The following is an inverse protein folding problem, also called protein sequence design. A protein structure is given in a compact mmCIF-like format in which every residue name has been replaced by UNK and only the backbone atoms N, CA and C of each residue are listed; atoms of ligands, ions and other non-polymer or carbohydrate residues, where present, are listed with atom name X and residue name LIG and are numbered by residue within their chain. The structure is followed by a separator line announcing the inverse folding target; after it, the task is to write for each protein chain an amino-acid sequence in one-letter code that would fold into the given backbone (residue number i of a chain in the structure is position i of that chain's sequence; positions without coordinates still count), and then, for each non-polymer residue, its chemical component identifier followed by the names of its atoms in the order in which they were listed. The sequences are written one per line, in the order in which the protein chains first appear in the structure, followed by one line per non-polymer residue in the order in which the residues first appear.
data_IF_080193496645
#
_entry.id   IF_080193496645
#
_cell.length_a   1.000
_cell.length_b   1.000
_cell.length_c   1.000
_cell.angle_alpha   90.00
_cell.angle_beta   90.00
_cell.angle_gamma   90.00
#
_symmetry.space_group_name_H-M   'P 1'
#
loop_
_entity.id
_entity.type
_entity.pdbx_description
1 polymer ?
#
# COMPACT_ATOMS: atom_id res chain seq x y z
N UNK A 1 -18.74 3.04 11.67
CA UNK A 1 -17.94 3.89 12.55
C UNK A 1 -16.97 3.45 12.13
N UNK A 2 -16.16 2.92 13.42
CA UNK A 2 -14.59 2.61 13.64
C UNK A 2 -13.81 1.67 12.33
N UNK A 3 -14.54 1.31 11.65
CA UNK A 3 -13.74 0.55 10.12
C UNK A 3 -13.34 2.28 9.34
N UNK A 4 -14.40 3.51 9.65
CA UNK A 4 -14.03 4.56 8.64
C UNK A 4 -12.56 5.42 9.21
N UNK A 5 -12.43 5.36 10.78
CA UNK A 5 -11.80 5.86 11.83
C UNK A 5 -10.65 5.10 11.85
N UNK A 6 -10.51 4.04 11.11
CA UNK A 6 -9.51 3.01 10.85
C UNK A 6 -8.66 3.02 9.45
N UNK A 7 -9.59 3.45 8.59
CA UNK A 7 -9.31 4.03 7.35
C UNK A 7 -8.53 5.40 7.14
N UNK A 8 -9.09 6.04 7.91
CA UNK A 8 -8.43 7.49 7.87
C UNK A 8 -7.05 7.09 8.14
N UNK A 9 -6.87 6.45 9.67
CA UNK A 9 -5.51 6.43 10.42
C UNK A 9 -4.50 5.43 9.40
N UNK A 10 -4.98 4.48 8.68
CA UNK A 10 -4.11 3.70 7.77
C UNK A 10 -3.71 4.90 7.08
N UNK A 11 -4.62 5.30 5.95
CA UNK A 11 -4.24 6.48 4.86
C UNK A 11 -2.98 7.16 5.23
N UNK A 12 -2.94 7.62 6.74
CA UNK A 12 -2.19 8.82 7.16
C UNK A 12 -0.72 8.22 7.06
N UNK A 13 -0.76 6.61 7.90
CA UNK A 13 0.43 6.37 7.99
C UNK A 13 0.76 5.35 7.03
N UNK A 14 0.27 4.75 5.90
CA UNK A 14 1.11 4.67 4.48
C UNK A 14 1.35 5.91 3.70
N UNK A 15 0.50 7.01 4.02
CA UNK A 15 1.04 7.97 2.94
C UNK A 15 2.23 8.37 4.00
N UNK A 16 1.89 9.83 4.91
CA UNK A 16 3.29 10.12 5.48
C UNK A 16 4.33 9.34 5.93
N UNK A 17 4.07 8.28 6.11
CA UNK A 17 5.01 6.90 6.91
C UNK A 17 6.38 7.02 5.61
N UNK A 18 5.84 6.39 4.37
CA UNK A 18 6.91 6.95 3.38
C UNK A 18 7.46 7.82 3.16
N UNK A 19 6.82 8.91 2.90
CA UNK A 19 7.14 10.44 2.62
C UNK A 19 8.17 11.02 3.92
N UNK A 20 8.14 10.59 5.18
CA UNK A 20 8.93 10.50 6.38
C UNK A 20 10.53 9.97 5.82
N UNK A 21 10.34 7.99 5.67
CA UNK A 21 11.30 7.66 5.24
C UNK A 21 12.25 7.70 4.35
N UNK A 22 11.33 8.85 3.18
CA UNK A 22 12.26 8.95 1.73
C UNK A 22 12.80 10.46 2.40
N UNK A 23 12.35 11.08 3.54
CA UNK A 23 12.89 12.58 3.71
C UNK A 23 13.89 12.39 4.77
N UNK A 24 14.34 11.38 5.30
CA UNK A 24 15.25 11.06 6.66
C UNK A 24 16.20 10.20 5.91
N UNK A 25 15.99 9.68 5.08
CA UNK A 25 17.23 8.72 4.40
C UNK A 25 17.52 8.98 3.33
N UNK A 26 18.86 9.21 2.51
CA UNK A 26 19.84 9.80 1.54
C UNK A 26 19.36 9.00 0.86
N UNK A 27 19.37 9.37 -1.37
CA UNK A 27 19.23 8.76 -1.63
C UNK A 27 19.89 7.28 -2.03
N UNK A 28 21.11 7.01 -1.73
CA UNK A 28 21.89 6.55 -1.96
C UNK A 28 21.26 4.93 -1.05
N UNK A 29 20.42 5.03 -0.08
CA UNK A 29 20.07 4.48 1.51
C UNK A 29 18.65 4.21 1.07
N UNK A 30 18.05 4.79 0.87
CA UNK A 30 16.42 4.79 0.01
C UNK A 30 16.31 3.67 0.17
N UNK A 31 16.56 2.98 -1.17
CA UNK A 31 16.48 1.74 -1.47
C UNK A 31 16.51 0.28 -0.33
N UNK A 32 17.75 0.23 0.93
CA UNK A 32 17.31 -0.41 1.61
C UNK A 32 16.55 -0.21 2.57
N UNK A 33 16.00 1.10 2.68
CA UNK A 33 15.34 1.64 3.65
C UNK A 33 13.87 1.13 3.74
N UNK A 34 13.71 1.37 1.72
CA UNK A 34 12.38 0.98 1.98
C UNK A 34 12.40 -0.50 1.62
N UNK A 35 13.51 -1.39 1.19
CA UNK A 35 13.57 -3.25 1.32
C UNK A 35 13.11 -3.02 2.59
N UNK A 36 13.37 -2.60 3.88
CA UNK A 36 13.55 -3.07 5.12
C UNK A 36 11.90 -2.81 5.43
N UNK A 37 11.43 -1.58 5.19
CA UNK A 37 9.56 -1.13 5.27
C UNK A 37 8.85 -1.93 4.72
N UNK A 38 9.02 -2.63 3.43
CA UNK A 38 8.20 -3.49 2.69
C UNK A 38 8.67 -5.07 3.36
N UNK A 39 9.90 -5.46 3.77
CA UNK A 39 9.42 -6.70 4.74
C UNK A 39 9.01 -6.66 5.75
N UNK A 40 8.99 -5.68 6.50
CA UNK A 40 8.04 -5.52 7.67
C UNK A 40 6.67 -5.63 7.53
N UNK A 41 6.30 -4.75 6.55
CA UNK A 41 4.79 -5.46 6.35
C UNK A 41 4.48 -6.57 5.78
N UNK A 42 5.45 -7.15 5.11
CA UNK A 42 5.08 -8.77 4.34
C UNK A 42 5.11 -10.01 5.99
N UNK A 43 6.01 -9.06 7.02
CA UNK A 43 6.65 -9.91 8.12
C UNK A 43 4.98 -9.55 8.91
N UNK A 44 4.48 -8.93 8.56
CA UNK A 44 2.97 -8.08 9.49
C UNK A 44 1.76 -9.15 8.43
N UNK A 45 1.86 -9.14 7.34
CA UNK A 45 0.92 -9.49 6.87
C UNK A 45 1.11 -10.92 6.81
N UNK A 46 2.03 -11.91 7.15
CA UNK A 46 2.33 -13.28 7.40
C UNK A 46 2.23 -13.60 8.56
N UNK A 47 2.61 -13.07 9.92
CA UNK A 47 2.27 -13.47 11.33
C UNK A 47 0.55 -13.10 11.56
N UNK A 48 0.46 -12.27 11.03
CA UNK A 48 -0.89 -11.54 11.70
C UNK A 48 -2.10 -12.29 11.40
N UNK A 49 -2.55 -13.31 10.73
CA UNK A 49 -2.85 -14.46 9.97
C UNK A 49 -3.02 -15.56 11.15
N UNK A 50 -1.61 -15.90 11.28
CA UNK A 50 -1.24 -16.74 12.04
C UNK A 50 -1.43 -16.59 13.64
N UNK A 51 -0.93 -15.33 14.34
CA UNK A 51 -0.93 -15.02 15.66
C UNK A 51 -2.60 -14.42 15.60
N UNK A 52 -3.47 -14.45 14.75
CA UNK A 52 -4.73 -13.66 15.22
C UNK A 52 -5.87 -15.08 15.09
N UNK A 53 -5.10 -16.37 14.45
CA UNK A 53 -6.01 -17.32 14.05
C UNK A 53 -5.80 -18.41 15.65
N UNK A 54 -4.24 -18.09 16.36
CA UNK A 54 -4.14 -18.28 17.57
C UNK A 54 -5.04 -17.39 18.91
N UNK A 55 -5.38 -16.16 18.52
CA UNK A 55 -6.47 -15.62 19.36
C UNK A 55 -8.12 -15.96 19.59
N UNK A 56 -8.14 -15.82 18.23
CA UNK A 56 -9.60 -16.25 17.95
C UNK A 56 -10.27 -17.59 19.00
N UNK A 57 -8.79 -18.49 18.45
CA UNK A 57 -9.27 -19.95 18.75
C UNK A 57 -8.78 -20.30 20.39
N UNK A 58 -8.24 -19.27 21.47
CA UNK A 58 -7.99 -19.54 22.18
C UNK A 58 -8.86 -18.34 23.26
N UNK A 59 -8.82 -17.36 22.91
CA UNK A 59 -9.59 -15.95 23.55
C UNK A 59 -11.07 -15.97 23.16
N UNK A 60 -11.28 -15.15 21.74
CA UNK A 60 -12.29 -15.33 21.24
C UNK A 60 -11.73 -14.13 20.15
N UNK A 61 -12.98 -14.20 19.33
CA UNK A 61 -12.84 -13.02 17.94
C UNK A 61 -12.85 -11.67 17.96
N UNK A 62 -13.13 -10.87 19.20
CA UNK A 62 -12.81 -9.98 19.87
C UNK A 62 -11.44 -9.31 20.11
N UNK A 63 -10.34 -10.64 20.34
CA UNK A 63 -8.87 -10.19 21.02
C UNK A 63 -8.22 -9.46 19.56
N UNK A 64 -8.44 -9.92 18.89
CA UNK A 64 -8.27 -8.63 17.82
C UNK A 64 -8.16 -7.87 17.79
N UNK A 65 -9.31 -6.88 18.37
CA UNK A 65 -9.28 -5.67 18.16
C UNK A 65 -8.47 -4.89 19.15
N UNK A 66 -8.76 -6.02 20.31
CA UNK A 66 -7.89 -5.48 21.55
C UNK A 66 -6.11 -5.41 21.07
N UNK A 67 -5.67 -6.19 20.33
CA UNK A 67 -4.37 -6.83 20.29
C UNK A 67 -3.81 -5.34 19.39
N UNK A 68 -4.95 -4.79 18.03
CA UNK A 68 -4.38 -3.65 17.12
C UNK A 68 -4.52 -3.08 17.70
N UNK A 69 -5.52 -1.98 19.08
CA UNK A 69 -5.50 -1.35 19.95
C UNK A 69 -4.07 -1.31 20.83
N UNK A 70 -3.65 -2.41 21.72
CA UNK A 70 -2.36 -2.42 22.21
C UNK A 70 -1.27 -2.18 21.36
N UNK A 71 -0.88 -2.70 19.86
CA UNK A 71 0.10 -2.46 19.30
C UNK A 71 -0.44 -0.71 19.03
N UNK A 72 -0.91 -0.31 18.69
CA UNK A 72 -1.41 1.13 18.54
C UNK A 72 -0.55 2.09 19.21
N UNK A 73 -1.12 1.80 20.57
CA UNK A 73 -0.86 2.25 21.78
C UNK A 73 0.86 2.39 22.09
N UNK A 74 1.16 0.95 22.08
CA UNK A 74 2.86 0.72 22.29
C UNK A 74 3.56 1.48 21.09
N UNK A 75 3.11 1.59 19.81
CA UNK A 75 3.55 2.32 18.54
C UNK A 75 3.67 3.67 18.98
N UNK A 76 2.28 4.54 19.12
CA UNK A 76 2.69 5.61 19.88
C UNK A 76 3.23 6.29 20.98
N UNK A 77 3.55 5.45 22.22
CA UNK A 77 4.51 5.68 22.80
C UNK A 77 5.56 5.45 22.17
N UNK A 78 6.25 3.95 21.74
CA UNK A 78 7.15 4.64 20.55
C UNK A 78 8.07 5.45 20.03
N UNK A 79 7.07 5.84 19.70
CA UNK A 79 7.47 7.04 18.27
C UNK A 79 7.54 8.42 19.33
N UNK A 80 6.56 8.53 20.41
CA UNK A 80 6.66 10.18 21.25
C UNK A 80 7.91 9.70 22.22
N UNK A 81 8.61 8.67 22.92
CA UNK A 81 10.08 8.54 23.15
C UNK A 81 11.15 8.90 22.47
N UNK A 82 11.29 7.76 21.09
CA UNK A 82 12.42 7.57 20.49
C UNK A 82 12.21 8.99 19.39
N UNK A 83 11.31 8.92 18.86
CA UNK A 83 11.55 10.26 17.91
C UNK A 83 11.38 11.58 18.33
N UNK A 84 12.55 11.86 18.91
CA UNK A 84 13.14 13.70 19.21
C UNK A 84 13.47 14.10 18.04
N UNK A 85 13.19 15.01 17.99
CA UNK A 85 13.72 15.30 16.47
C UNK A 85 13.07 16.88 16.01
N UNK A 86 13.55 18.05 15.56
CA UNK A 86 12.48 19.25 15.15
C UNK A 86 12.44 18.80 13.61
N UNK A 87 10.65 18.22 13.49
CA UNK A 87 10.19 18.25 12.38
C UNK A 87 10.12 20.13 11.28
N UNK A 88 10.92 20.34 11.55
CA UNK A 88 10.94 21.71 10.45
C UNK A 88 11.25 21.27 9.15
N UNK A 89 9.36 21.16 8.46
CA UNK A 89 9.24 21.25 7.07
C UNK A 89 9.69 22.33 6.65
N UNK A 90 11.00 22.26 5.37
CA UNK A 90 10.99 23.87 4.83
C UNK A 90 10.07 23.84 3.96
N UNK A 91 9.28 24.88 4.12
CA UNK A 91 8.33 25.33 3.24
C UNK A 91 6.63 24.79 3.19
N UNK A 92 5.64 25.99 3.37
CA UNK A 92 4.22 25.24 3.16
C UNK A 92 4.30 25.14 1.56
N UNK A 93 4.31 23.92 1.01
CA UNK A 93 3.49 23.78 -0.20
C UNK A 93 2.10 23.99 0.04
N UNK A 94 1.31 24.39 -0.83
CA UNK A 94 -0.26 24.46 -0.82
C UNK A 94 -0.91 22.96 -1.37
N UNK A 95 -1.44 22.60 -0.16
CA UNK A 95 -2.11 21.10 -0.63
C UNK A 95 -3.04 21.84 -1.45
N UNK A 96 -3.68 21.03 -2.77
CA UNK A 96 -4.71 20.96 -3.53
C UNK A 96 -5.69 20.22 -3.04
N UNK A 97 -6.29 20.95 -1.73
CA UNK A 97 -7.39 20.41 -1.44
C UNK A 97 -8.99 20.05 -2.62
N UNK A 98 -9.10 20.54 -3.45
CA UNK A 98 -10.29 20.61 -4.71
C UNK A 98 -9.82 19.37 -5.17
N UNK A 99 -8.57 19.07 -6.26
CA UNK A 99 -8.03 17.84 -6.46
C UNK A 99 -8.27 16.43 -5.86
N UNK A 100 -7.78 17.02 -4.62
CA UNK A 100 -8.14 16.09 -3.32
C UNK A 100 -8.74 15.01 -3.36
N UNK A 101 -10.23 16.23 -3.13
CA UNK A 101 -11.62 15.93 -3.16
C UNK A 101 -12.56 15.05 -4.58
N UNK A 102 -12.38 15.99 -6.08
CA UNK A 102 -12.48 15.13 -6.62
C UNK A 102 -11.67 13.58 -7.04
N UNK A 103 -10.52 13.32 -6.38
CA UNK A 103 -9.81 12.44 -6.67
C UNK A 103 -10.57 11.05 -5.80
N UNK A 104 -11.02 11.29 -4.27
CA UNK A 104 -11.66 10.92 -3.17
C UNK A 104 -12.81 10.44 -3.77
N UNK A 105 -13.71 11.67 -4.05
CA UNK A 105 -15.25 10.89 -4.75
C UNK A 105 -15.46 10.06 -6.03
N UNK A 106 -14.14 10.35 -7.17
CA UNK A 106 -14.14 9.79 -8.04
C UNK A 106 -13.98 7.74 -7.73
N UNK A 107 -12.83 8.10 -6.73
CA UNK A 107 -12.34 6.77 -5.91
C UNK A 107 -13.15 6.20 -5.74
N UNK A 108 -14.30 6.82 -4.95
CA UNK A 108 -15.36 6.09 -3.82
C UNK A 108 -16.46 5.61 -5.26
N UNK A 109 -16.69 6.18 -5.62
CA UNK A 109 -17.56 6.13 -7.03
C UNK A 109 -17.28 4.95 -7.52
N UNK A 110 -15.88 5.05 -8.29
CA UNK A 110 -15.92 4.00 -8.75
C UNK A 110 -15.36 2.48 -8.31
N UNK A 111 -14.80 2.55 -6.76
CA UNK A 111 -14.84 1.05 -6.04
C UNK A 111 -16.53 0.92 -5.49
N UNK A 112 -17.37 1.74 -4.84
CA UNK A 112 -18.54 1.45 -4.55
C UNK A 112 -19.59 0.40 -5.93
N UNK A 113 -19.14 1.45 -6.99
CA UNK A 113 -20.30 0.61 -8.21
C UNK A 113 -19.55 -0.95 -8.15
N UNK A 114 -18.37 -1.17 -8.38
CA UNK A 114 -17.65 -2.63 -8.44
C UNK A 114 -17.87 -3.27 -7.47
N UNK A 115 -18.37 -2.74 -6.50
CA UNK A 115 -18.73 -3.56 -5.17
C UNK A 115 -19.50 -4.14 -5.12
N UNK A 116 -20.67 -3.32 -5.90
CA UNK A 116 -22.23 -3.72 -6.11
C UNK A 116 -22.74 -3.72 -7.61
N UNK A 117 -22.21 -4.42 -8.00
CA UNK A 117 -21.98 -4.35 -9.58
C UNK A 117 -23.11 -5.66 -9.87
N UNK A 118 -23.91 -6.21 -9.08
CA UNK A 118 -24.86 -7.24 -9.47
C UNK A 118 -26.11 -5.99 -9.69
N UNK A 119 -26.60 -5.10 -9.31
CA UNK A 119 -27.20 -3.93 -9.95
C UNK A 119 -26.99 -3.05 -10.56
N UNK A 120 -27.81 -2.96 -11.78
CA UNK A 120 -27.27 -2.30 -13.00
C UNK A 120 -27.20 -0.84 -12.74
N UNK A 121 -28.23 -0.30 -11.81
CA UNK A 121 -27.93 1.18 -11.30
C UNK A 121 -26.60 1.51 -10.92
N UNK A 122 -25.52 0.80 -10.48
CA UNK A 122 -24.27 0.74 -9.77
C UNK A 122 -23.40 0.74 -11.39
N UNK A 123 -23.50 0.50 -12.08
CA UNK A 123 -23.21 0.83 -13.72
C UNK A 123 -22.36 2.20 -13.76
N UNK A 124 -23.62 3.10 -13.37
CA UNK A 124 -23.83 4.79 -13.58
C UNK A 124 -22.43 5.25 -12.42
N UNK A 125 -22.83 4.55 -11.50
CA UNK A 125 -21.46 4.76 -10.43
C UNK A 125 -20.11 5.18 -10.74
N UNK A 126 -19.96 3.46 -11.79
CA UNK A 126 -18.82 3.28 -12.35
C UNK A 126 -18.17 4.04 -13.51
N UNK A 127 -19.22 4.53 -13.90
CA UNK A 127 -19.16 5.45 -15.30
C UNK A 127 -18.77 7.09 -14.51
N UNK A 128 -19.59 7.14 -14.06
CA UNK A 128 -19.33 8.92 -12.92
C UNK A 128 -18.21 8.83 -12.26
N UNK A 129 -17.63 7.76 -11.54
CA UNK A 129 -15.94 7.34 -11.35
C UNK A 129 -15.17 7.75 -12.29
N UNK A 130 -15.04 6.94 -13.78
CA UNK A 130 -14.38 6.75 -14.09
C UNK A 130 -14.46 8.59 -15.16
N UNK A 131 -15.18 8.98 -15.17
CA UNK A 131 -15.33 10.48 -15.70
C UNK A 131 -14.99 11.28 -14.63
N UNK A 132 -14.59 11.11 -13.50
CA UNK A 132 -14.60 11.90 -12.64
C UNK A 132 -12.80 11.91 -12.62
N UNK A 133 -12.17 10.40 -12.95
CA UNK A 133 -10.89 10.51 -12.61
C UNK A 133 -10.62 11.02 -14.06
N UNK A 134 -11.30 11.12 -15.23
CA UNK A 134 -10.75 12.22 -16.67
C UNK A 134 -11.06 13.43 -15.84
N UNK A 135 -11.77 14.26 -15.34
CA UNK A 135 -11.69 15.41 -14.56
C UNK A 135 -10.75 15.55 -14.24
N UNK A 136 -10.31 14.65 -12.86
CA UNK A 136 -9.48 14.92 -12.24
C UNK A 136 -7.99 15.10 -12.74
N UNK A 137 -7.54 14.06 -14.11
CA UNK A 137 -6.60 14.19 -14.56
C UNK A 137 -6.27 15.68 -15.66
N UNK A 138 -7.87 16.24 -16.09
CA UNK A 138 -7.69 17.67 -16.68
C UNK A 138 -7.27 18.74 -15.78
N UNK A 139 -8.40 18.71 -14.38
CA UNK A 139 -7.93 19.59 -13.21
C UNK A 139 -6.70 19.77 -12.51
N UNK A 140 -5.48 18.68 -12.91
CA UNK A 140 -4.61 18.64 -12.19
C UNK A 140 -3.64 19.26 -13.41
N UNK A 141 -3.40 18.64 -14.50
CA UNK A 141 -2.75 19.34 -16.00
C UNK A 141 -2.70 21.15 -15.51
N UNK A 142 -3.91 21.71 -14.87
CA UNK A 142 -3.83 23.42 -14.55
C UNK A 142 -3.30 24.02 -13.71
N UNK A 143 -2.95 23.11 -12.89
CA UNK A 143 -2.98 23.43 -11.17
C UNK A 143 -1.47 23.84 -10.92
N UNK A 144 -0.86 24.95 -10.05
CA UNK A 144 0.62 24.79 -10.00
C UNK A 144 0.98 24.05 -8.95
N UNK A 145 0.19 23.74 -7.86
CA UNK A 145 0.24 22.50 -6.82
C UNK A 145 -0.31 21.20 -7.32
N UNK A 146 -0.22 20.42 -8.09
CA UNK A 146 -0.98 19.42 -8.43
C UNK A 146 -0.58 18.58 -7.54
N UNK A 147 -1.56 17.37 -6.82
CA UNK A 147 -1.58 16.60 -5.74
C UNK A 147 -0.54 15.30 -6.86
N UNK A 148 -0.66 14.95 -8.24
CA UNK A 148 -0.09 13.94 -9.15
C UNK A 148 0.48 14.85 -10.24
N UNK A 149 1.97 14.75 -10.46
CA UNK A 149 2.80 15.66 -11.42
C UNK A 149 2.35 14.75 -13.14
N UNK A 150 1.11 15.09 -13.16
CA UNK A 150 0.68 14.29 -14.79
C UNK A 150 1.83 14.08 -15.72
N UNK A 151 2.28 15.22 -15.63
CA UNK A 151 3.71 15.52 -16.81
C UNK A 151 4.76 14.66 -16.20
N UNK A 152 5.09 14.22 -15.40
CA UNK A 152 6.02 13.19 -15.38
C UNK A 152 5.42 11.03 -16.04
N UNK A 153 3.90 11.44 -15.80
CA UNK A 153 3.80 9.84 -16.21
C UNK A 153 3.79 10.37 -18.20
N UNK A 154 3.95 11.67 -18.93
CA UNK A 154 3.58 11.83 -20.15
C UNK A 154 5.31 12.03 -20.76
N UNK A 155 6.03 12.35 -19.71
CA UNK A 155 7.50 13.03 -20.07
C UNK A 155 8.32 11.30 -20.01
N UNK A 156 7.94 10.59 -18.57
CA UNK A 156 8.99 9.63 -18.82
C UNK A 156 8.11 8.40 -19.13
N UNK A 157 8.56 7.57 -19.92
CA UNK A 157 7.73 6.06 -20.38
C UNK A 157 8.22 5.08 -19.71
N UNK A 158 9.20 5.51 -19.33
CA UNK A 158 10.23 3.92 -18.01
C UNK A 158 8.98 4.14 -16.72
N UNK A 159 8.91 5.18 -16.17
CA UNK A 159 7.61 5.81 -14.95
C UNK A 159 6.74 5.18 -15.22
N UNK A 160 5.85 5.60 -16.65
CA UNK A 160 4.29 5.48 -17.38
C UNK A 160 4.70 3.45 -16.67
N UNK A 161 5.76 3.17 -17.63
CA UNK A 161 5.34 1.27 -17.78
C UNK A 161 5.79 0.73 -16.28
N UNK A 162 6.65 1.30 -15.51
CA UNK A 162 6.54 1.05 -14.07
C UNK A 162 5.86 0.77 -13.58
N UNK A 163 5.06 1.79 -13.73
CA UNK A 163 3.56 1.87 -12.58
C UNK A 163 2.80 1.24 -13.37
N UNK A 164 2.46 1.29 -14.77
CA UNK A 164 1.46 0.14 -15.31
C UNK A 164 1.53 -1.25 -14.51
N UNK A 165 3.12 -1.90 -14.84
CA UNK A 165 3.50 -2.99 -14.45
C UNK A 165 3.34 -3.18 -13.21
N UNK A 166 3.49 -2.26 -12.22
CA UNK A 166 3.24 -2.58 -10.84
C UNK A 166 1.51 -2.59 -10.41
N UNK A 167 0.64 -1.77 -11.20
CA UNK A 167 -0.87 -2.23 -11.06
C UNK A 167 -1.01 -3.37 -11.64
N UNK A 168 -1.01 -4.11 -13.06
CA UNK A 168 -1.14 -5.21 -13.08
C UNK A 168 -1.01 -6.34 -12.25
N UNK A 169 0.63 -6.33 -11.65
CA UNK A 169 1.21 -7.11 -11.02
C UNK A 169 0.16 -7.08 -9.78
N UNK A 170 -0.25 -5.98 -8.77
CA UNK A 170 -1.18 -6.04 -7.71
C UNK A 170 -2.48 -6.68 -8.10
N UNK A 171 -3.08 -6.49 -9.28
CA UNK A 171 -4.69 -6.72 -9.50
C UNK A 171 -4.32 -8.14 -9.67
N UNK A 172 -3.18 -8.83 -10.53
CA UNK A 172 -3.02 -10.38 -10.76
C UNK A 172 -3.10 -10.99 -8.91
N UNK A 173 -1.91 -10.27 -8.42
CA UNK A 173 -2.02 -10.80 -7.14
C UNK A 173 -2.92 -10.89 -6.14
N UNK A 174 -3.43 -9.94 -6.33
CA UNK A 174 -4.87 -10.38 -5.26
C UNK A 174 -6.35 -11.07 -5.99
N UNK A 175 -6.20 -11.48 -7.26
CA UNK A 175 -6.79 -12.03 -8.37
C UNK A 175 -6.74 -13.31 -7.90
N UNK A 176 -5.52 -13.88 -7.67
CA UNK A 176 -5.37 -15.30 -8.21
C UNK A 176 -4.69 -15.83 -6.48
N UNK A 177 -4.88 -14.65 -5.26
CA UNK A 177 -4.70 -14.96 -4.06
C UNK A 177 -6.32 -15.56 -3.63
N UNK A 178 -7.22 -14.35 -4.30
CA UNK A 178 -8.60 -15.03 -4.10
C UNK A 178 -9.22 -16.22 -4.45
N UNK A 179 -9.05 -16.27 -6.11
CA UNK A 179 -9.54 -17.28 -6.90
C UNK A 179 -8.79 -18.68 -6.34
N UNK A 180 -7.59 -18.99 -5.64
CA UNK A 180 -6.45 -20.13 -5.19
C UNK A 180 -7.44 -20.62 -3.80
N UNK A 181 -7.69 -19.56 -3.15
CA UNK A 181 -8.05 -19.23 -1.61
C UNK A 181 -9.49 -20.10 -1.92
N UNK A 182 -10.38 -19.63 -2.95
CA UNK A 182 -11.73 -20.37 -3.56
C UNK A 182 -11.38 -22.12 -3.91
N UNK A 183 -10.63 -22.20 -4.77
CA UNK A 183 -10.24 -23.30 -5.49
C UNK A 183 -9.75 -24.81 -4.38
N UNK A 184 -8.82 -24.31 -3.63
CA UNK A 184 -8.57 -24.80 -2.25
C UNK A 184 -9.63 -25.35 -1.26
N UNK A 185 -10.38 -24.57 -1.23
CA UNK A 185 -11.65 -24.86 0.07
C UNK A 185 -12.37 -25.64 -0.99
N UNK A 186 -13.14 -24.91 -2.11
CA UNK A 186 -14.25 -25.69 -2.91
C UNK A 186 -13.77 -27.00 -3.63
N UNK A 187 -12.74 -26.68 -4.59
CA UNK A 187 -12.51 -27.80 -5.23
C UNK A 187 -11.46 -28.84 -4.66
N UNK A 188 -10.50 -28.76 -3.58
CA UNK A 188 -10.08 -29.30 -3.32
C UNK A 188 -10.15 -30.07 -1.88
N UNK A 189 -11.37 -29.37 -1.29
CA UNK A 189 -12.07 -29.83 -0.06
C UNK A 189 -11.34 -29.36 0.73
N UNK A 190 -10.18 -28.69 0.87
CA UNK A 190 -9.66 -28.55 2.05
C UNK A 190 -9.90 -27.35 3.51
N UNK A 191 -9.94 -27.67 4.29
CA UNK A 191 -10.20 -27.03 5.93
C UNK A 191 -9.86 -25.52 5.59
N UNK A 192 -10.38 -24.36 6.13
CA UNK A 192 -9.96 -23.05 5.87
C UNK A 192 -8.55 -22.71 6.49
N UNK A 193 -8.24 -23.86 7.78
CA UNK A 193 -7.19 -23.85 8.07
C UNK A 193 -5.82 -24.27 7.36
N UNK A 194 -5.64 -25.30 6.62
CA UNK A 194 -4.90 -26.30 5.46
C UNK A 194 -4.56 -24.80 4.49
N UNK A 195 -6.02 -24.15 3.84
CA UNK A 195 -5.73 -23.92 2.69
C UNK A 195 -5.40 -21.74 3.28
N UNK A 196 -5.35 -21.12 4.38
CA UNK A 196 -5.22 -20.51 5.13
C UNK A 196 -3.02 -20.50 5.03
N UNK A 197 -2.30 -22.02 5.81
CA UNK A 197 -1.79 -22.07 5.80
C UNK A 197 -0.25 -22.07 4.40
N UNK A 198 -1.13 -22.75 3.17
CA UNK A 198 -0.93 -22.89 2.22
C UNK A 198 -0.80 -21.28 1.31
N UNK A 199 -1.91 -20.66 1.57
CA UNK A 199 -1.67 -18.81 1.05
C UNK A 199 -0.61 -18.42 1.86
N UNK A 200 -0.12 -18.67 3.11
CA UNK A 200 1.36 -18.42 3.95
C UNK A 200 2.43 -18.24 3.04
N UNK A 201 2.68 -19.58 2.34
CA UNK A 201 3.72 -19.37 1.81
C UNK A 201 4.28 -18.54 0.84
N UNK A 202 3.61 -17.66 0.16
CA UNK A 202 3.54 -16.66 -0.73
C UNK A 202 4.48 -15.16 0.20
N UNK A 203 3.61 -14.83 0.74
CA UNK A 203 4.49 -13.74 1.69
C UNK A 203 5.70 -14.16 2.33
N UNK A 204 5.61 -15.53 3.27
CA UNK A 204 6.72 -15.83 3.44
C UNK A 204 8.30 -15.77 2.56
N UNK A 205 7.94 -16.61 1.46
CA UNK A 205 8.89 -16.35 0.30
C UNK A 205 9.50 -14.70 -0.10
N UNK A 206 8.35 -13.87 -0.26
CA UNK A 206 8.07 -12.94 -0.14
C UNK A 206 9.46 -11.97 0.98
N UNK A 207 8.92 -11.99 2.09
CA UNK A 207 9.80 -11.87 3.48
C UNK A 207 11.37 -12.30 3.30
N UNK A 208 11.24 -13.62 3.34
CA UNK A 208 12.63 -13.97 3.07
C UNK A 208 13.66 -13.44 2.10
N UNK A 209 12.87 -13.25 0.78
CA UNK A 209 13.79 -13.04 -0.21
C UNK A 209 14.01 -11.20 -0.35
N UNK A 210 13.36 -10.71 0.07
CA UNK A 210 13.23 -8.73 -0.22
C UNK A 210 14.84 -8.55 0.61
N UNK A 211 15.22 -8.61 1.40
CA UNK A 211 16.77 -8.57 1.55
C UNK A 211 17.86 -8.40 0.57
N UNK A 212 17.47 -9.76 -0.33
CA UNK A 212 18.43 -10.48 -1.12
C UNK A 212 18.19 -9.14 -2.37
N UNK A 213 16.56 -8.84 -2.55
CA UNK A 213 16.48 -7.74 -3.84
C UNK A 213 17.02 -6.32 -3.44
N UNK A 214 16.90 -6.41 -2.55
CA UNK A 214 17.55 -4.91 -1.91
C UNK A 214 18.94 -4.80 -1.88
N UNK A 215 19.37 -5.85 -1.71
CA UNK A 215 20.77 -5.68 -2.00
C UNK A 215 21.58 -6.10 -3.29
N UNK A 216 21.07 -7.10 -4.40
CA UNK A 216 20.94 -7.04 -5.38
C UNK A 216 21.01 -5.58 -6.20
N UNK A 217 19.62 -4.60 -5.74
CA UNK A 217 19.60 -3.25 -6.38
C UNK A 217 20.64 -2.27 -6.42
N UNK A 218 21.20 -2.92 -4.67
CA UNK A 218 22.51 -1.44 -4.29
C UNK A 218 23.60 -1.71 -4.60
N UNK A 219 24.31 -3.00 -5.01
CA UNK A 219 25.20 -3.71 -6.05
C UNK A 219 24.92 -3.03 -7.44
N UNK A 220 24.32 -3.43 -7.87
CA UNK A 220 23.88 -2.83 -9.31
C UNK A 220 24.33 -1.30 -9.73
N UNK A 221 23.43 -0.47 -8.67
CA UNK A 221 23.56 0.89 -8.65
C UNK A 221 25.37 1.15 -8.37
N UNK A 222 25.50 0.80 -7.33
CA UNK A 222 27.41 0.36 -7.36
C UNK A 222 28.54 0.45 -8.02
N UNK A 223 28.32 -0.59 -9.28
CA UNK A 223 28.68 -1.31 -10.41
C UNK A 223 28.44 -0.24 -11.47
N UNK A 224 26.98 0.78 -11.54
CA UNK A 224 26.71 1.56 -12.47
C UNK A 224 27.79 2.89 -12.44
N UNK A 225 27.87 3.10 -11.33
CA UNK A 225 28.82 4.38 -10.82
C UNK A 225 30.06 4.77 -10.94
N UNK A 226 30.46 3.36 -10.89
CA UNK A 226 32.15 3.05 -11.25
C UNK A 226 32.18 3.18 -12.60
N UNK A 227 31.24 3.08 -13.71
CA UNK A 227 31.38 2.91 -15.41
C UNK A 227 31.32 4.67 -15.82
N UNK A 228 30.82 5.13 -14.97
CA UNK A 228 31.08 6.60 -15.28
C UNK A 228 31.55 7.80 -15.25
N UNK A 229 32.11 6.82 -13.82
CA UNK A 229 33.71 8.18 -13.48
C UNK A 229 34.95 7.56 -14.50
N UNK A 230 35.17 6.60 -15.63
CA UNK A 230 36.09 5.87 -16.52
C UNK A 230 36.12 6.64 -17.46
#
# INVERSE_FOLDING_TARGET
MFRSFQGIGASMIFGAGLAILTSVFPANERGKAIGINVAAVYLGLTLGPFLGGILVKTICWQSIFFTGFYLGALLIIFVLFALKGEWKSSKQEELDIKGSFIYAASMFCFIYGISQIKNPINISFIIAGALGFVQFVKYEKTVNHPLLQISVFSTNRLFLYSNLAAFITYSATFAVGFLLSQHLQYVKGLNPQQTGVLLLAQPMFMFILSPFAGTFLSLKRRNMSKRIDV
#
